data_IF_967301798616
#
_entry.id   IF_967301798616
#
_cell.length_a   1.000
_cell.length_b   1.000
_cell.length_c   1.000
_cell.angle_alpha   90.00
_cell.angle_beta   90.00
_cell.angle_gamma   90.00
#
_symmetry.space_group_name_H-M   'P 1'
#
loop_
_entity.id
_entity.type
_entity.pdbx_description
1 polymer ?
#
# COMPACT_ATOMS: atom_id res chain seq x y z
N UNK A 1 4.55 57.42 23.82
CA UNK A 1 3.90 56.94 23.25
C UNK A 1 4.84 55.99 22.05
N UNK A 2 5.25 54.86 21.83
CA UNK A 2 5.83 54.28 21.18
C UNK A 2 4.91 53.03 20.42
N UNK A 3 4.82 53.45 19.06
CA UNK A 3 4.35 52.34 18.27
C UNK A 3 4.46 51.32 17.96
N UNK A 4 4.37 50.06 18.61
CA UNK A 4 4.95 48.80 18.79
C UNK A 4 4.02 48.48 16.68
N UNK A 5 4.84 48.53 15.79
CA UNK A 5 4.98 48.01 14.23
C UNK A 5 4.71 46.13 14.59
N UNK A 6 3.67 45.72 14.13
CA UNK A 6 3.61 44.05 14.22
C UNK A 6 4.29 43.98 12.80
N UNK A 7 5.47 43.07 13.17
CA UNK A 7 5.99 42.81 12.04
C UNK A 7 5.04 42.03 10.62
N UNK A 8 5.07 42.53 9.69
CA UNK A 8 4.24 41.92 8.82
C UNK A 8 5.03 41.08 8.12
N UNK A 9 5.19 39.99 8.16
CA UNK A 9 5.83 38.61 7.35
C UNK A 9 5.75 38.80 5.95
N UNK A 10 6.87 38.77 5.33
CA UNK A 10 7.13 38.92 3.67
C UNK A 10 6.34 37.39 3.14
N UNK A 11 5.56 38.10 2.19
CA UNK A 11 5.19 36.57 1.15
C UNK A 11 5.68 35.52 0.66
N UNK A 12 7.42 36.24 0.62
CA UNK A 12 8.10 35.10 0.59
C UNK A 12 8.72 34.43 1.29
N UNK A 13 8.34 34.79 2.69
CA UNK A 13 8.96 34.30 4.02
C UNK A 13 7.77 33.03 4.19
N UNK A 14 6.56 33.25 4.09
CA UNK A 14 5.49 32.38 3.62
C UNK A 14 5.76 31.24 2.69
N UNK A 15 6.19 31.64 1.55
CA UNK A 15 6.28 30.65 0.63
C UNK A 15 7.41 30.17 0.88
N UNK A 16 8.50 30.35 1.28
CA UNK A 16 9.58 29.21 1.89
C UNK A 16 9.17 28.64 2.91
N UNK A 17 8.42 28.92 3.77
CA UNK A 17 7.65 28.04 4.96
C UNK A 17 7.17 27.03 4.72
N UNK A 18 5.81 27.40 3.50
CA UNK A 18 5.23 25.97 2.56
C UNK A 18 6.06 25.57 1.97
N UNK A 19 6.89 25.76 1.45
CA UNK A 19 7.81 24.49 0.38
C UNK A 19 8.74 23.53 1.84
N UNK A 20 8.88 24.65 2.67
CA UNK A 20 10.17 23.66 3.91
C UNK A 20 8.94 22.69 4.92
N UNK A 21 7.61 22.90 4.91
CA UNK A 21 6.82 22.06 5.10
C UNK A 21 6.61 21.05 4.28
N UNK A 22 6.19 21.22 3.10
CA UNK A 22 6.21 20.36 1.98
C UNK A 22 6.96 19.35 1.92
N UNK A 23 8.10 19.68 1.66
CA UNK A 23 9.29 18.89 1.61
C UNK A 23 9.66 18.30 2.77
N UNK A 24 9.37 18.39 3.91
CA UNK A 24 9.67 17.93 5.05
C UNK A 24 8.37 16.91 5.44
N UNK A 25 7.39 16.92 4.97
CA UNK A 25 5.80 16.03 4.91
C UNK A 25 6.58 15.05 3.81
N UNK A 26 6.68 15.16 2.55
CA UNK A 26 6.95 14.33 1.87
C UNK A 26 8.62 13.37 2.35
N UNK A 27 9.57 14.24 2.86
CA UNK A 27 10.44 12.93 3.56
C UNK A 27 10.24 12.42 4.59
N UNK A 28 9.04 12.77 5.64
CA UNK A 28 8.15 12.29 6.79
C UNK A 28 7.42 11.05 6.16
N UNK A 29 7.32 11.41 5.10
CA UNK A 29 6.19 10.00 4.30
C UNK A 29 6.79 9.04 3.74
N UNK A 30 8.33 9.27 3.11
CA UNK A 30 9.31 8.39 2.50
C UNK A 30 9.37 7.65 3.73
N UNK A 31 9.95 7.64 4.74
CA UNK A 31 10.69 7.35 5.95
C UNK A 31 9.42 6.30 6.66
N UNK A 32 8.42 7.08 7.02
CA UNK A 32 7.10 6.55 7.76
C UNK A 32 6.80 4.89 7.30
N UNK A 33 6.58 5.01 5.55
CA UNK A 33 6.09 4.20 4.62
C UNK A 33 7.72 3.19 4.85
N UNK A 34 8.99 3.10 4.72
CA UNK A 34 9.57 2.43 4.53
C UNK A 34 9.81 1.95 5.95
N UNK A 35 9.63 2.18 6.99
CA UNK A 35 9.67 1.69 8.22
C UNK A 35 8.08 0.99 8.29
N UNK A 36 6.70 1.26 8.02
CA UNK A 36 5.52 0.30 8.49
C UNK A 36 5.79 -0.79 7.53
N UNK A 37 6.31 -0.30 5.86
CA UNK A 37 6.43 -1.79 4.82
C UNK A 37 7.61 -2.38 5.66
N UNK A 38 8.56 -2.38 6.39
CA UNK A 38 9.45 -3.48 7.40
C UNK A 38 8.91 -4.11 8.05
N UNK A 39 7.94 -3.34 9.07
CA UNK A 39 7.05 -4.03 10.16
C UNK A 39 6.13 -4.89 9.67
N UNK A 40 5.24 -5.05 8.31
CA UNK A 40 4.48 -5.59 7.71
C UNK A 40 5.09 -7.21 7.22
N UNK A 41 6.22 -7.36 7.27
CA UNK A 41 6.68 -8.56 7.19
C UNK A 41 6.64 -9.79 8.62
N UNK A 42 6.09 -11.24 8.15
CA UNK A 42 5.20 -11.89 8.99
C UNK A 42 4.23 -11.73 9.91
N UNK A 43 3.73 -10.28 9.24
CA UNK A 43 1.96 -10.30 10.15
C UNK A 43 1.20 -10.70 9.25
N UNK A 44 -0.12 -11.55 10.06
CA UNK A 44 -0.83 -12.11 9.67
C UNK A 44 -1.85 -10.63 9.03
N UNK A 45 -2.42 -10.65 8.08
CA UNK A 45 -3.47 -10.13 7.49
C UNK A 45 -4.80 -10.70 7.09
N UNK A 46 -6.01 -9.66 6.90
CA UNK A 46 -7.25 -9.87 5.99
C UNK A 46 -7.29 -9.13 4.78
N UNK A 47 -8.02 -9.76 3.70
CA UNK A 47 -8.31 -9.14 2.74
C UNK A 47 -9.46 -9.14 2.54
N UNK A 48 -10.05 -7.73 1.99
CA UNK A 48 -11.31 -7.93 1.69
C UNK A 48 -11.79 -7.06 0.73
N UNK A 49 -12.97 -7.08 -0.42
CA UNK A 49 -12.92 -6.17 -1.65
C UNK A 49 -13.39 -4.90 -0.97
N UNK A 50 -13.01 -3.92 -1.41
CA UNK A 50 -12.72 -2.74 -1.10
C UNK A 50 -14.15 -1.98 -1.45
N UNK A 51 -14.90 -2.81 -2.56
CA UNK A 51 -16.32 -1.61 -2.99
C UNK A 51 -17.78 -3.02 -1.99
N UNK A 52 -17.90 -2.16 -1.33
CA UNK A 52 -18.77 -3.10 -0.28
C UNK A 52 -20.59 -2.78 -1.55
N UNK A 53 -20.80 -2.36 -2.01
CA UNK A 53 -21.87 -1.49 -2.67
C UNK A 53 -22.76 -3.20 -2.90
N UNK A 54 -22.61 -4.60 -2.89
CA UNK A 54 -22.97 -5.48 -3.06
C UNK A 54 -22.83 -6.51 -1.81
N UNK A 55 -23.78 -6.98 -1.38
CA UNK A 55 -23.96 -7.97 -0.45
C UNK A 55 -23.32 -9.35 -0.68
N UNK A 56 -23.43 -9.15 -1.63
CA UNK A 56 -22.34 -10.94 -2.11
C UNK A 56 -21.12 -11.08 -1.99
N UNK A 57 -20.69 -9.60 -2.13
CA UNK A 57 -18.98 -9.45 -2.40
C UNK A 57 -18.69 -8.98 -0.47
N UNK A 58 -19.10 -8.56 0.35
CA UNK A 58 -18.67 -8.34 1.45
C UNK A 58 -18.27 -9.74 2.13
N UNK A 59 -19.01 -11.05 1.98
CA UNK A 59 -18.77 -12.26 2.45
C UNK A 59 -16.84 -12.59 1.96
N UNK A 60 -16.73 -12.36 1.06
CA UNK A 60 -15.01 -12.98 0.27
C UNK A 60 -14.11 -12.25 1.15
N UNK A 61 -13.86 -12.91 1.80
CA UNK A 61 -12.50 -12.84 2.79
C UNK A 61 -11.23 -13.63 2.49
N UNK A 62 -10.22 -13.20 2.59
CA UNK A 62 -9.46 -14.34 2.79
C UNK A 62 -8.13 -13.74 3.80
N UNK A 63 -7.56 -14.72 4.50
CA UNK A 63 -6.40 -14.26 5.26
C UNK A 63 -4.90 -14.75 5.12
N UNK A 64 -3.98 -14.26 5.42
CA UNK A 64 -3.09 -14.49 5.33
C UNK A 64 -1.53 -13.54 6.00
N UNK A 65 -0.48 -14.60 5.41
CA UNK A 65 0.68 -14.08 6.39
C UNK A 65 1.55 -13.28 4.65
N UNK A 66 2.54 -11.83 5.24
CA UNK A 66 2.70 -10.86 4.45
C UNK A 66 4.74 -12.09 4.74
N UNK A 67 4.88 -12.57 3.32
CA UNK A 67 6.00 -13.15 3.31
C UNK A 67 7.18 -12.16 3.22
N UNK A 68 7.56 -11.46 2.21
CA UNK A 68 8.17 -10.83 1.99
C UNK A 68 7.87 -9.18 0.95
N UNK A 69 8.68 -8.52 0.72
CA UNK A 69 8.71 -7.71 -0.13
C UNK A 69 8.95 -8.32 -1.40
N UNK A 70 8.41 -7.47 -2.84
CA UNK A 70 8.42 -8.18 -4.31
C UNK A 70 8.69 -6.45 -4.83
N UNK A 71 10.16 -6.09 -5.02
CA UNK A 71 9.93 -5.28 -6.45
C UNK A 71 10.11 -5.50 -7.91
N UNK A 72 8.98 -5.09 -8.35
CA UNK A 72 8.70 -5.33 -9.80
C UNK A 72 9.20 -4.05 -10.87
N UNK A 73 9.85 -3.99 -11.22
CA UNK A 73 10.57 -3.36 -11.85
C UNK A 73 11.26 -1.96 -11.29
N UNK A 74 11.11 -0.52 -11.84
CA UNK A 74 11.53 0.71 -11.11
C UNK A 74 10.78 1.18 -9.91
N UNK A 75 9.12 0.46 -10.07
CA UNK A 75 8.49 0.92 -9.04
C UNK A 75 8.12 0.07 -7.72
N UNK A 76 7.09 1.41 -6.95
CA UNK A 76 6.75 1.23 -5.83
C UNK A 76 6.81 -0.72 -5.00
N UNK A 77 6.96 -0.85 -4.11
CA UNK A 77 7.30 -1.72 -3.24
C UNK A 77 5.73 -2.43 -3.35
N UNK A 78 5.80 -3.80 -3.35
CA UNK A 78 4.51 -4.82 -3.67
C UNK A 78 4.94 -5.97 -2.49
N UNK A 79 3.46 -6.67 -1.88
CA UNK A 79 4.06 -7.33 -0.95
C UNK A 79 3.68 -8.76 -1.51
N UNK A 80 4.57 -9.93 -1.09
CA UNK A 80 4.11 -11.40 -1.20
C UNK A 80 2.96 -11.40 -0.20
N UNK A 81 1.76 -12.51 -0.67
CA UNK A 81 0.96 -12.78 1.09
C UNK A 81 1.12 -14.43 0.58
N UNK A 82 1.06 -15.20 1.27
CA UNK A 82 0.36 -16.10 1.51
C UNK A 82 -0.67 -16.70 2.06
N UNK A 83 -1.52 -16.81 1.25
CA UNK A 83 -3.10 -17.26 1.38
C UNK A 83 -3.28 -18.68 2.73
N UNK A 84 -3.82 -18.58 4.00
CA UNK A 84 -4.54 -19.73 4.54
C UNK A 84 -5.30 -20.16 3.33
N UNK A 85 -6.19 -19.65 2.59
CA UNK A 85 -6.87 -20.29 1.75
C UNK A 85 -6.74 -20.10 0.21
N UNK A 86 -6.80 -20.76 -0.45
CA UNK A 86 -6.61 -20.63 -2.01
C UNK A 86 -7.38 -19.50 -2.58
N UNK A 87 -7.22 -18.55 -3.08
CA UNK A 87 -7.81 -18.30 -4.47
C UNK A 87 -8.29 -18.37 -5.56
N UNK A 88 -9.52 -18.86 -6.51
CA UNK A 88 -9.58 -19.34 -7.57
C UNK A 88 -9.76 -18.25 -8.84
N UNK A 89 -9.10 -18.57 -9.62
CA UNK A 89 -9.44 -17.21 -10.54
C UNK A 89 -9.06 -17.62 -12.05
N UNK A 90 -9.97 -17.41 -13.01
CA UNK A 90 -9.82 -18.12 -14.61
C UNK A 90 -9.41 -19.48 -14.54
N UNK A 91 -9.56 -20.47 -13.53
CA UNK A 91 -9.20 -22.14 -13.40
C UNK A 91 -8.16 -22.14 -13.35
N UNK A 92 -7.53 -20.91 -12.27
CA UNK A 92 -6.55 -21.06 -11.63
C UNK A 92 -6.34 -20.94 -10.62
N UNK A 93 -5.37 -21.54 -9.38
CA UNK A 93 -5.62 -21.64 -7.68
C UNK A 93 -4.30 -21.06 -7.48
N UNK A 94 -4.37 -19.83 -6.89
CA UNK A 94 -3.68 -18.82 -6.13
C UNK A 94 -3.22 -18.96 -4.45
N UNK A 95 -2.67 -19.62 -3.84
CA UNK A 95 -1.96 -19.47 -2.66
C UNK A 95 -0.93 -18.01 -2.31
N UNK A 96 -0.76 -18.17 -3.14
CA UNK A 96 0.38 -17.02 -3.11
C UNK A 96 -0.27 -15.78 -3.93
N UNK A 97 -0.76 -14.50 -3.47
CA UNK A 97 -0.99 -12.93 -4.15
C UNK A 97 0.13 -12.30 -3.55
N UNK A 98 -0.07 -11.17 -4.76
CA UNK A 98 0.76 -10.24 -4.71
C UNK A 98 -0.36 -8.99 -4.45
N UNK A 99 -0.07 -7.75 -3.21
CA UNK A 99 -0.80 -6.90 -2.76
C UNK A 99 0.10 -5.82 -3.64
N UNK A 100 -0.08 -3.91 -3.77
CA UNK A 100 0.37 -3.13 -3.83
C UNK A 100 -0.29 -2.19 -3.43
N UNK A 101 0.17 -1.09 -2.63
CA UNK A 101 -0.85 -0.30 -1.81
C UNK A 101 -1.54 0.87 -2.73
N UNK A 102 -2.45 1.56 -2.90
CA UNK A 102 -3.19 2.31 -3.66
C UNK A 102 -3.04 3.94 -3.88
N UNK A 103 -2.28 4.46 -2.26
CA UNK A 103 -2.64 5.31 -1.90
C UNK A 103 -1.44 5.99 -0.69
N UNK A 104 -1.09 7.02 -0.97
CA UNK A 104 -0.20 7.45 0.31
C UNK A 104 -0.68 7.67 1.37
N UNK A 105 0.19 7.34 2.35
CA UNK A 105 -0.33 7.64 3.86
C UNK A 105 -0.65 6.82 4.51
N UNK A 106 -1.28 5.29 3.56
CA UNK A 106 -1.71 4.77 4.10
C UNK A 106 -0.76 3.23 3.64
N UNK A 107 0.01 2.79 4.50
CA UNK A 107 0.74 1.54 4.21
C UNK A 107 0.82 0.79 4.74
N UNK A 108 0.67 -0.27 3.97
CA UNK A 108 0.74 -1.76 4.69
C UNK A 108 2.07 -1.94 5.97
N UNK A 109 1.49 -2.35 7.03
CA UNK A 109 2.15 -2.39 8.26
C UNK A 109 1.82 -1.73 9.57
N UNK A 110 0.79 -0.22 8.85
CA UNK A 110 0.37 0.11 10.33
C UNK A 110 -1.12 -0.20 10.23
N UNK A 111 -1.54 -0.35 11.68
CA UNK A 111 -2.46 -0.67 12.21
C UNK A 111 -4.22 -0.08 11.56
N UNK A 112 -4.13 0.72 10.14
CA UNK A 112 -5.34 1.49 9.50
C UNK A 112 -5.41 0.49 8.58
N UNK A 113 -6.58 0.43 8.12
CA UNK A 113 -6.67 -0.27 6.77
C UNK A 113 -6.12 0.23 6.01
N UNK A 114 -5.71 -0.21 5.02
CA UNK A 114 -5.07 -0.15 3.91
C UNK A 114 -5.82 -0.67 2.24
N UNK A 115 -6.06 0.28 1.05
CA UNK A 115 -6.16 0.29 0.24
C UNK A 115 -5.10 -0.30 -1.08
N UNK A 116 -5.27 -1.88 -1.19
CA UNK A 116 -4.80 -2.16 -2.01
C UNK A 116 -5.03 -2.93 -3.27
N UNK A 117 -4.20 -2.96 -4.44
CA UNK A 117 -4.67 -3.70 -5.53
C UNK A 117 -3.94 -5.16 -5.37
N UNK A 118 -4.69 -5.68 -5.56
CA UNK A 118 -4.68 -7.72 -5.71
C UNK A 118 -3.99 -7.45 -7.41
N UNK A 119 -2.87 -8.64 -6.91
CA UNK A 119 -2.11 -9.02 -8.31
C UNK A 119 -1.88 -10.12 -8.47
N UNK A 120 -2.87 -11.04 -9.67
CA UNK A 120 -1.95 -12.57 -8.99
C UNK A 120 -1.01 -12.62 -10.11
N UNK A 121 0.18 -13.70 -9.81
CA UNK A 121 1.32 -13.79 -10.96
C UNK A 121 0.40 -15.03 -11.76
N UNK A 122 0.70 -14.65 -12.99
CA UNK A 122 0.24 -15.77 -14.14
C UNK A 122 0.91 -17.06 -13.93
N UNK A 123 0.48 -18.33 -14.07
CA UNK A 123 0.99 -19.66 -14.26
C UNK A 123 2.27 -19.73 -15.15
N UNK A 124 2.90 -20.62 -14.70
CA UNK A 124 4.05 -20.44 -15.47
C UNK A 124 5.51 -20.04 -16.18
N UNK A 125 5.21 -18.70 -15.03
CA UNK A 125 6.14 -18.01 -15.02
C UNK A 125 7.39 -17.80 -13.53
N UNK A 126 8.76 -17.67 -14.10
CA UNK A 126 9.87 -17.79 -13.13
C UNK A 126 9.80 -16.35 -12.11
N UNK A 127 9.64 -16.86 -10.96
CA UNK A 127 9.50 -15.97 -10.06
C UNK A 127 10.59 -15.35 -9.08
N UNK A 128 11.90 -15.45 -10.32
CA UNK A 128 12.95 -14.29 -10.35
C UNK A 128 12.68 -13.65 -10.69
N UNK A 129 11.89 -13.33 -11.84
CA UNK A 129 11.80 -12.47 -12.77
C UNK A 129 10.74 -11.44 -12.75
N UNK A 130 9.82 -11.53 -11.59
CA UNK A 130 8.17 -10.32 -12.10
C UNK A 130 8.54 -9.07 -12.58
N UNK A 131 7.86 -9.25 -14.03
CA UNK A 131 8.02 -8.05 -14.71
C UNK A 131 6.34 -7.38 -14.34
N UNK A 132 6.03 -6.35 -15.22
CA UNK A 132 4.70 -5.62 -14.68
C UNK A 132 3.27 -6.60 -14.94
N UNK A 133 3.73 -6.82 -16.43
CA UNK A 133 2.79 -7.88 -17.57
C UNK A 133 2.50 -9.19 -17.11
N UNK A 134 3.61 -9.50 -15.98
CA UNK A 134 3.43 -10.47 -15.58
C UNK A 134 1.77 -11.25 -14.28
N UNK A 135 0.89 -9.98 -14.49
CA UNK A 135 0.64 -10.18 -13.17
C UNK A 135 -0.94 -9.79 -13.83
N UNK A 136 -2.15 -10.68 -13.37
CA UNK A 136 -3.35 -10.18 -13.59
C UNK A 136 -3.79 -9.32 -12.71
N UNK A 137 -4.34 -7.64 -13.18
CA UNK A 137 -4.73 -7.29 -12.15
C UNK A 137 -6.73 -7.29 -12.11
N UNK A 138 -6.53 -8.18 -10.70
CA UNK A 138 -8.20 -8.69 -10.30
C UNK A 138 -9.02 -7.64 -9.84
N UNK A 139 -8.63 -6.55 -8.75
CA UNK A 139 -9.39 -5.60 -8.36
C UNK A 139 -8.54 -4.71 -7.00
N UNK A 140 -9.72 -3.90 -6.90
CA UNK A 140 -9.27 -3.08 -5.66
C UNK A 140 -9.79 -3.59 -3.93
N UNK A 141 -8.11 -4.11 -3.38
CA UNK A 141 -9.03 -4.49 -2.05
C UNK A 141 -9.03 -3.78 -0.53
N UNK A 142 -9.02 -3.96 0.59
CA UNK A 142 -8.87 -3.31 1.99
C UNK A 142 -8.12 -4.80 2.29
N UNK A 143 -6.42 -3.59 2.69
CA UNK A 143 -5.97 -4.87 3.88
C UNK A 143 -5.74 -4.28 4.95
N UNK A 144 -6.05 -5.08 6.45
CA UNK A 144 -6.48 -4.90 7.68
C UNK A 144 -5.23 -5.77 8.36
N UNK A 145 -3.88 -5.34 8.76
CA UNK A 145 -3.05 -6.24 9.87
C UNK A 145 -3.45 -7.00 11.01
N UNK A 146 -3.39 -8.00 11.13
CA UNK A 146 -3.98 -8.63 12.25
C UNK A 146 -3.04 -8.98 13.62
#
# INVERSE_FOLDING_TARGET
MTANRIPTAHPMDLLLVIFAAGLGYTAYSIVEKRVLNGVAIGRKVLLTYADQNNEMKSELQWTGIVQRKLRIGNKSDNFVINLNEPIIHHNSVFSEVVVRERRLGNYIGSNKPTAVQLLLPKQGMRKDKYKWDAFDHVGGLTLYLQ
#
